data_IF_407606838656
#
_entry.id   IF_407606838656
#
_cell.length_a   1.000
_cell.length_b   1.000
_cell.length_c   1.000
_cell.angle_alpha   90.00
_cell.angle_beta   90.00
_cell.angle_gamma   90.00
#
_symmetry.space_group_name_H-M   'P 1'
#
loop_
_entity.id
_entity.type
_entity.pdbx_description
1 polymer ?
#
# COMPACT_ATOMS: atom_id res chain seq x y z
N UNK A 1 -13.13 31.14 13.24
CA UNK A 1 -12.93 30.77 14.48
C UNK A 1 -13.25 28.92 14.82
N UNK A 2 -12.25 28.57 14.22
CA UNK A 2 -12.33 26.47 14.42
C UNK A 2 -11.19 26.91 15.76
N UNK A 3 -12.02 26.66 16.50
CA UNK A 3 -11.37 25.81 18.32
C UNK A 3 -11.99 25.05 18.61
N UNK A 4 -11.22 24.20 19.18
CA UNK A 4 -11.01 22.36 19.87
C UNK A 4 -12.10 21.91 18.96
N UNK A 5 -11.42 20.87 18.32
CA UNK A 5 -12.08 19.21 18.04
C UNK A 5 -10.52 18.47 18.97
N UNK A 6 -11.51 18.04 20.34
CA UNK A 6 -10.46 17.29 20.99
C UNK A 6 -10.21 15.94 20.37
N UNK A 7 -9.33 15.88 21.64
CA UNK A 7 -8.58 14.67 20.98
C UNK A 7 -9.51 13.28 20.69
N UNK A 8 -8.57 12.35 19.54
CA UNK A 8 -9.46 11.25 18.92
C UNK A 8 -8.44 10.59 19.99
N UNK A 9 -8.98 9.55 21.41
CA UNK A 9 -8.67 8.90 21.53
C UNK A 9 -9.34 7.15 20.58
N UNK A 10 -8.42 6.62 20.28
CA UNK A 10 -8.38 5.31 19.74
C UNK A 10 -9.62 4.33 20.65
N UNK A 11 -10.46 4.41 20.45
CA UNK A 11 -11.83 3.77 21.09
C UNK A 11 -11.21 2.44 20.55
N UNK A 12 -10.88 1.36 22.23
CA UNK A 12 -10.51 0.31 22.04
C UNK A 12 -12.15 -0.27 21.65
N UNK A 13 -12.64 -0.89 20.81
CA UNK A 13 -13.95 -1.24 20.33
C UNK A 13 -14.33 -3.21 21.18
N UNK A 14 -15.32 -3.18 21.01
CA UNK A 14 -15.11 -4.43 22.12
C UNK A 14 -14.90 -6.14 21.01
N UNK A 15 -14.28 -7.17 21.87
CA UNK A 15 -14.18 -7.82 20.74
C UNK A 15 -15.31 -8.98 20.78
N UNK A 16 -15.84 -8.72 19.85
CA UNK A 16 -16.96 -9.64 19.26
C UNK A 16 -16.77 -9.65 17.63
N UNK A 17 -16.53 -10.41 16.98
CA UNK A 17 -15.95 -10.85 15.77
C UNK A 17 -17.18 -10.67 14.54
N UNK A 18 -18.44 -10.17 15.37
CA UNK A 18 -19.09 -9.80 14.70
C UNK A 18 -19.58 -8.19 14.54
N UNK A 19 -18.60 -7.43 15.29
CA UNK A 19 -18.22 -6.22 14.94
C UNK A 19 -17.63 -5.95 14.08
N UNK A 20 -16.96 -6.60 13.71
CA UNK A 20 -15.66 -5.84 13.12
C UNK A 20 -16.14 -5.34 11.69
N UNK A 21 -15.41 -3.70 11.42
CA UNK A 21 -16.24 -3.48 10.30
C UNK A 21 -15.42 -3.93 8.82
N UNK A 22 -14.28 -4.95 8.53
CA UNK A 22 -13.77 -5.73 7.50
C UNK A 22 -14.49 -7.05 7.94
N UNK A 23 -15.41 -7.37 6.98
CA UNK A 23 -15.11 -9.31 6.46
C UNK A 23 -14.62 -9.49 5.41
N UNK A 24 -13.43 -10.79 6.13
CA UNK A 24 -12.42 -11.06 5.38
C UNK A 24 -13.18 -12.16 4.17
N UNK A 25 -12.97 -12.49 3.01
CA UNK A 25 -13.32 -12.94 1.77
C UNK A 25 -12.78 -14.16 1.13
N UNK A 26 -11.37 -13.62 1.62
CA UNK A 26 -10.48 -14.24 0.96
C UNK A 26 -8.53 -13.95 0.68
N UNK A 27 -7.96 -14.86 0.82
CA UNK A 27 -6.56 -14.46 0.40
C UNK A 27 -6.13 -14.05 -0.36
N UNK A 28 -5.33 -13.11 -0.56
CA UNK A 28 -5.15 -12.51 -2.32
C UNK A 28 -3.45 -12.95 -2.65
N UNK A 29 -2.60 -12.56 -1.26
CA UNK A 29 -1.30 -12.76 -1.37
C UNK A 29 -0.74 -12.61 -0.03
N UNK A 30 0.62 -13.05 0.60
CA UNK A 30 1.19 -13.27 1.60
C UNK A 30 2.90 -13.06 1.43
N UNK A 31 3.15 -12.09 2.31
CA UNK A 31 4.62 -11.66 2.28
C UNK A 31 5.50 -11.73 3.53
N UNK A 32 6.82 -11.20 3.73
CA UNK A 32 7.58 -11.99 4.73
C UNK A 32 6.81 -11.47 6.12
N UNK A 33 6.37 -10.19 5.80
CA UNK A 33 5.90 -9.82 7.03
C UNK A 33 4.09 -9.72 7.38
N UNK A 34 3.38 -9.94 6.06
CA UNK A 34 2.04 -9.74 6.30
C UNK A 34 0.92 -10.63 5.25
N UNK A 35 -0.23 -10.85 5.57
CA UNK A 35 -1.00 -11.14 4.51
C UNK A 35 -1.82 -10.71 4.04
N UNK A 36 -2.01 -10.53 2.69
CA UNK A 36 -3.20 -9.19 2.07
C UNK A 36 -4.17 -9.87 1.63
N UNK A 37 -5.30 -9.77 2.63
CA UNK A 37 -6.99 -10.95 2.17
C UNK A 37 -8.12 -9.70 1.37
N UNK A 38 -8.87 -9.90 0.42
CA UNK A 38 -9.67 -9.27 0.03
C UNK A 38 -10.65 -9.17 1.18
N UNK A 39 -11.20 -8.18 1.54
CA UNK A 39 -12.31 -8.17 2.50
C UNK A 39 -13.23 -6.79 2.24
N UNK A 40 -14.16 -7.20 2.64
CA UNK A 40 -15.18 -6.28 2.92
C UNK A 40 -15.47 -5.22 3.49
N UNK A 41 -15.47 -4.05 3.61
CA UNK A 41 -16.39 -2.70 4.26
C UNK A 41 -17.66 -2.46 4.60
N UNK A 42 -18.01 -2.99 5.40
CA UNK A 42 -19.49 -2.98 5.95
C UNK A 42 -20.08 -1.76 6.07
N UNK A 43 -19.37 -0.96 6.33
CA UNK A 43 -19.44 0.62 6.12
C UNK A 43 -19.76 1.28 5.25
N UNK A 44 -19.13 1.09 4.35
CA UNK A 44 -18.93 2.27 3.33
C UNK A 44 -19.41 0.80 2.29
N UNK A 45 -19.91 -0.63 1.95
CA UNK A 45 -20.06 -1.58 1.17
C UNK A 45 -19.71 -1.50 0.20
N UNK A 46 -17.91 -1.34 0.14
CA UNK A 46 -17.36 -2.04 -0.73
C UNK A 46 -16.12 -2.92 -0.57
N UNK A 47 -15.35 -3.58 -1.72
CA UNK A 47 -14.43 -3.99 -1.37
C UNK A 47 -12.82 -3.19 -1.10
N UNK A 48 -12.30 -4.29 -0.34
CA UNK A 48 -10.96 -3.04 -0.29
C UNK A 48 -9.71 -4.53 0.08
N UNK A 49 -8.59 -4.36 -0.13
CA UNK A 49 -7.06 -5.64 0.30
C UNK A 49 -6.99 -4.87 1.77
N UNK A 50 -6.58 -5.50 2.67
CA UNK A 50 -6.66 -5.53 3.98
C UNK A 50 -5.62 -6.65 4.26
N UNK A 51 -4.31 -5.81 4.53
CA UNK A 51 -3.46 -6.31 4.87
C UNK A 51 -2.80 -5.98 6.36
N UNK A 52 -2.61 -7.40 6.95
CA UNK A 52 -2.66 -7.73 8.28
C UNK A 52 -1.14 -8.52 8.58
N UNK A 53 -0.69 -7.56 9.87
CA UNK A 53 0.80 -8.65 10.31
C UNK A 53 0.49 -9.90 10.27
N UNK A 54 1.40 -11.13 10.39
CA UNK A 54 1.46 -12.46 10.55
C UNK A 54 1.67 -12.65 12.36
N UNK A 55 0.85 -13.22 12.66
CA UNK A 55 1.47 -13.96 14.12
C UNK A 55 2.87 -14.04 14.53
N UNK A 56 3.05 -13.50 15.86
CA UNK A 56 4.18 -13.92 16.21
C UNK A 56 5.12 -12.43 15.79
N UNK A 57 5.03 -11.60 14.90
CA UNK A 57 6.00 -10.42 14.18
C UNK A 57 5.52 -9.34 14.91
N UNK A 58 4.86 -9.19 15.42
CA UNK A 58 4.49 -8.00 16.53
C UNK A 58 5.18 -8.46 17.90
N UNK A 59 6.17 -9.49 18.08
CA UNK A 59 7.35 -9.68 19.01
C UNK A 59 8.41 -9.24 18.14
N UNK A 60 8.67 -8.50 17.00
CA UNK A 60 9.74 -8.58 16.14
C UNK A 60 9.42 -6.79 16.07
N UNK A 61 9.72 -5.94 17.11
CA UNK A 61 9.80 -4.42 16.93
C UNK A 61 10.30 -3.76 15.43
N UNK A 62 11.00 -4.18 14.77
CA UNK A 62 11.76 -3.66 13.58
C UNK A 62 10.74 -3.95 12.53
N UNK A 63 10.37 -5.04 12.02
CA UNK A 63 9.07 -5.47 11.71
C UNK A 63 7.75 -4.91 11.22
N UNK A 64 7.42 -4.87 12.72
CA UNK A 64 6.16 -3.61 13.43
C UNK A 64 6.37 -2.36 13.07
N UNK A 65 7.08 -1.55 13.36
CA UNK A 65 7.59 -0.15 12.76
C UNK A 65 7.70 -0.64 10.89
N UNK A 66 8.29 -1.15 10.44
CA UNK A 66 8.17 -1.19 8.78
C UNK A 66 6.74 -1.46 8.60
N UNK A 67 6.24 -2.14 9.08
CA UNK A 67 4.42 -2.04 8.66
C UNK A 67 3.85 -0.79 8.81
N UNK A 68 4.20 -0.42 9.91
CA UNK A 68 3.61 0.77 10.26
C UNK A 68 4.04 1.75 9.52
N UNK A 69 5.10 2.60 9.43
CA UNK A 69 5.84 3.25 8.29
C UNK A 69 4.86 2.98 7.17
N UNK A 70 4.79 2.09 6.23
CA UNK A 70 4.45 1.36 5.23
C UNK A 70 3.43 2.19 4.81
N UNK A 71 2.09 1.96 5.80
CA UNK A 71 1.14 2.33 6.12
C UNK A 71 0.72 3.76 6.20
N UNK A 72 1.47 4.49 6.87
CA UNK A 72 2.08 5.94 7.24
C UNK A 72 2.23 6.67 5.97
N UNK A 73 2.93 6.20 5.08
CA UNK A 73 3.96 6.74 4.18
C UNK A 73 2.77 6.94 2.89
N UNK A 74 2.09 5.54 2.59
CA UNK A 74 1.29 5.44 1.91
C UNK A 74 -0.23 6.90 1.80
N UNK A 75 -0.16 6.38 3.25
CA UNK A 75 -1.86 7.35 3.80
C UNK A 75 -0.97 8.71 3.85
N UNK A 76 -0.14 9.41 3.72
CA UNK A 76 0.31 10.92 3.60
C UNK A 76 0.99 11.08 2.21
N UNK A 77 1.12 10.29 1.10
CA UNK A 77 1.22 10.38 -0.34
C UNK A 77 -0.12 10.10 -1.04
N UNK A 78 -0.75 11.85 -0.92
CA UNK A 78 -1.63 12.17 -1.80
C UNK A 78 -1.57 11.97 -3.05
N UNK A 79 -1.46 11.41 -3.84
CA UNK A 79 -1.53 11.43 -5.66
C UNK A 79 -1.66 10.38 -5.97
N UNK A 80 -2.65 10.60 -7.22
CA UNK A 80 -3.58 9.65 -8.47
C UNK A 80 -2.54 7.63 -8.53
N UNK A 81 -1.38 8.02 -8.63
CA UNK A 81 -0.74 7.10 -8.71
C UNK A 81 0.18 6.30 -7.39
N UNK A 82 -0.17 6.43 -5.92
CA UNK A 82 -0.08 5.86 -4.96
C UNK A 82 -1.11 5.47 -4.23
N UNK A 83 -1.26 3.96 -4.11
CA UNK A 83 -2.46 3.04 -3.66
C UNK A 83 -3.06 4.20 -2.13
N UNK A 84 -4.15 4.06 -2.18
CA UNK A 84 -4.80 5.28 -1.13
C UNK A 84 -4.97 3.99 0.23
N UNK A 85 -4.25 4.27 1.26
CA UNK A 85 -5.19 3.91 2.36
C UNK A 85 -6.07 4.60 3.16
N UNK A 86 -6.66 3.44 3.41
CA UNK A 86 -8.29 3.74 4.11
C UNK A 86 -8.45 4.21 5.74
N UNK A 87 -7.89 2.79 6.64
CA UNK A 87 -7.29 3.01 7.87
C UNK A 87 -6.25 2.09 8.39
N UNK A 88 -5.75 2.45 9.64
CA UNK A 88 -5.08 1.87 10.45
C UNK A 88 -5.57 1.21 11.46
N UNK A 89 -5.35 -0.26 11.64
CA UNK A 89 -6.06 -0.43 13.17
C UNK A 89 -5.29 -1.36 13.54
N UNK A 90 -5.80 -1.90 15.17
CA UNK A 90 -5.41 -3.02 15.78
C UNK A 90 -6.37 -3.80 16.13
N UNK A 91 -6.06 -5.14 15.69
CA UNK A 91 -7.35 -6.39 15.70
C UNK A 91 -7.41 -6.79 16.95
N UNK A 92 -7.99 -7.47 17.25
CA UNK A 92 -8.60 -7.97 18.84
C UNK A 92 -7.53 -9.15 19.01
N UNK A 93 -6.53 -9.38 18.09
CA UNK A 93 -5.33 -9.89 18.79
C UNK A 93 -4.21 -9.55 18.99
N UNK A 94 -4.66 -8.19 18.63
CA UNK A 94 -3.11 -6.92 19.20
C UNK A 94 -2.45 -6.82 17.60
N UNK A 95 -2.59 -7.37 16.75
CA UNK A 95 -1.65 -7.46 15.46
C UNK A 95 -2.51 -6.14 14.47
N UNK A 96 -1.34 -5.48 14.01
CA UNK A 96 -1.82 -4.52 13.38
C UNK A 96 -2.65 -4.81 11.95
N UNK A 97 -3.63 -4.17 11.21
CA UNK A 97 -4.00 -4.17 10.13
C UNK A 97 -4.14 -2.76 9.33
N UNK A 98 -3.97 -3.21 8.23
CA UNK A 98 -4.74 -1.97 7.32
C UNK A 98 -5.58 -2.07 5.72
N UNK A 99 -6.54 -0.95 5.87
CA UNK A 99 -7.21 -1.83 4.63
C UNK A 99 -6.86 -0.17 3.52
N UNK A 100 -6.85 -0.80 2.60
CA UNK A 100 -5.99 0.29 1.12
C UNK A 100 -7.22 -0.01 0.08
N UNK A 101 -6.85 0.54 -1.13
CA UNK A 101 -7.87 0.13 -2.20
C UNK A 101 -7.26 -0.94 -2.61
N UNK A 102 -8.05 -1.99 -3.21
CA UNK A 102 -7.88 -2.95 -3.97
C UNK A 102 -8.05 -2.68 -5.16
N UNK A 103 -6.97 -2.78 -5.82
CA UNK A 103 -6.77 -2.72 -7.33
C UNK A 103 -7.02 -4.03 -7.64
N UNK A 104 -8.00 -3.96 -8.60
CA UNK A 104 -8.13 -4.70 -9.79
C UNK A 104 -7.70 -4.82 -11.06
N UNK A 105 -6.54 -6.26 -11.12
CA UNK A 105 -5.67 -5.89 -12.41
C UNK A 105 -4.20 -6.79 -12.54
N UNK A 106 -3.47 -6.78 -13.02
CA UNK A 106 -2.36 -6.90 -13.17
C UNK A 106 -1.34 -6.38 -12.86
N UNK A 107 0.11 -6.99 -12.37
CA UNK A 107 0.83 -6.36 -12.23
C UNK A 107 2.03 -5.68 -13.22
N UNK A 108 2.90 -4.74 -13.34
CA UNK A 108 3.57 -4.22 -14.18
C UNK A 108 4.44 -5.55 -15.06
N UNK A 109 4.90 -6.08 -13.69
CA UNK A 109 5.95 -7.40 -14.17
C UNK A 109 5.11 -8.40 -15.52
N UNK A 110 3.51 -8.82 -15.09
CA UNK A 110 3.17 -9.69 -15.58
C UNK A 110 2.55 -9.21 -16.99
N UNK A 111 2.72 -7.95 -17.39
CA UNK A 111 2.09 -7.34 -18.51
C UNK A 111 3.32 -7.32 -19.44
N UNK A 112 4.44 -6.93 -18.58
CA UNK A 112 6.02 -7.36 -19.51
C UNK A 112 5.95 -8.55 -19.94
N UNK A 113 6.03 -9.92 -19.08
CA UNK A 113 6.16 -11.06 -19.32
C UNK A 113 5.34 -11.58 -20.69
N UNK A 114 3.93 -11.65 -20.69
CA UNK A 114 2.57 -11.58 -21.60
C UNK A 114 3.36 -10.43 -22.81
N UNK A 115 3.79 -9.28 -23.00
CA UNK A 115 4.19 -8.61 -24.04
C UNK A 115 5.45 -9.67 -24.31
N UNK A 116 6.35 -9.61 -23.76
CA UNK A 116 7.62 -10.68 -24.22
C UNK A 116 6.97 -11.72 -24.53
N UNK A 117 6.53 -12.91 -24.35
CA UNK A 117 5.52 -13.73 -25.05
C UNK A 117 5.13 -13.27 -26.30
N UNK A 118 4.41 -12.37 -26.58
CA UNK A 118 4.48 -12.33 -27.97
C UNK A 118 5.20 -11.90 -28.81
N UNK A 119 6.71 -11.52 -28.39
CA UNK A 119 7.51 -10.82 -29.22
C UNK A 119 8.58 -12.12 -29.49
N UNK A 120 8.53 -13.03 -28.33
CA UNK A 120 9.14 -14.76 -28.69
C UNK A 120 8.70 -15.22 -29.94
N UNK A 121 7.32 -15.57 -29.39
CA UNK A 121 6.20 -15.95 -30.97
C UNK A 121 6.22 -15.28 -32.24
N UNK A 122 6.91 -13.82 -32.29
CA UNK A 122 6.78 -13.05 -33.34
C UNK A 122 5.29 -12.91 -33.91
N UNK A 123 4.52 -12.64 -33.05
CA UNK A 123 3.61 -11.84 -33.08
C UNK A 123 3.22 -10.66 -32.02
N UNK A 124 2.24 -9.71 -32.86
CA UNK A 124 2.07 -8.10 -32.62
C UNK A 124 1.13 -8.46 -31.23
N UNK A 125 2.30 -7.73 -30.21
CA UNK A 125 0.95 -7.95 -28.94
C UNK A 125 -0.38 -6.75 -29.19
N UNK A 126 -1.37 -7.24 -28.24
CA UNK A 126 -2.11 -6.00 -28.18
C UNK A 126 -2.08 -5.10 -27.88
N UNK A 127 -2.82 -4.06 -28.24
CA UNK A 127 -2.73 -2.62 -28.13
C UNK A 127 -2.58 -2.33 -26.52
N UNK A 128 -2.98 -2.90 -25.63
CA UNK A 128 -2.75 -3.16 -24.05
C UNK A 128 -1.11 -3.26 -24.00
N UNK A 129 -0.74 -4.01 -24.76
CA UNK A 129 0.68 -4.41 -24.19
C UNK A 129 1.69 -3.70 -25.07
N UNK A 130 0.73 -2.95 -26.43
CA UNK A 130 2.17 -2.02 -26.83
C UNK A 130 3.12 -1.49 -26.22
N UNK A 131 4.12 -1.09 -27.10
CA UNK A 131 5.18 -0.19 -26.33
C UNK A 131 5.02 1.42 -25.99
N UNK A 132 3.67 1.22 -26.59
CA UNK A 132 3.23 3.05 -26.01
C UNK A 132 2.25 2.95 -24.64
N UNK A 133 1.77 1.75 -24.80
CA UNK A 133 0.58 1.93 -23.43
C UNK A 133 2.02 1.37 -22.53
N UNK A 134 2.47 0.52 -22.58
CA UNK A 134 3.59 0.63 -21.34
C UNK A 134 4.64 1.59 -21.17
N UNK A 135 5.13 2.54 -21.87
CA UNK A 135 5.47 4.07 -21.65
C UNK A 135 4.85 5.37 -20.66
N UNK A 136 3.15 5.00 -21.37
CA UNK A 136 2.30 5.22 -20.47
C UNK A 136 2.10 4.92 -19.06
N UNK A 137 2.32 3.53 -18.51
CA UNK A 137 2.17 3.86 -17.77
C UNK A 137 3.18 4.00 -16.97
N UNK A 138 4.64 3.16 -17.66
CA UNK A 138 5.91 4.19 -17.02
C UNK A 138 6.56 5.70 -16.72
N UNK A 139 5.32 6.16 -17.56
CA UNK A 139 5.22 7.76 -17.29
C UNK A 139 4.23 8.02 -16.11
N UNK A 140 3.33 7.37 -15.42
CA UNK A 140 2.76 7.32 -14.76
C UNK A 140 3.12 7.09 -12.92
N UNK A 141 4.41 6.30 -12.98
CA UNK A 141 5.20 5.69 -11.91
C UNK A 141 6.05 6.98 -12.16
N UNK A 142 6.82 7.46 -13.28
CA UNK A 142 7.76 8.56 -12.98
C UNK A 142 7.02 9.73 -12.15
N UNK A 143 5.87 10.17 -12.63
CA UNK A 143 4.90 11.44 -11.91
C UNK A 143 4.98 11.04 -10.32
N UNK A 144 4.73 9.96 -9.76
CA UNK A 144 4.68 8.95 -8.53
C UNK A 144 5.60 9.19 -7.69
N UNK A 145 6.88 9.02 -8.61
CA UNK A 145 8.39 8.57 -7.47
C UNK A 145 8.77 10.50 -7.79
N UNK A 146 8.30 11.27 -8.25
CA UNK A 146 8.97 12.96 -8.86
C UNK A 146 8.12 13.38 -7.52
N UNK A 147 6.69 13.19 -7.43
CA UNK A 147 5.80 13.57 -5.90
C UNK A 147 6.44 12.98 -4.64
N UNK A 148 6.79 11.69 -4.42
CA UNK A 148 7.13 10.71 -3.43
C UNK A 148 8.32 11.62 -3.09
N UNK A 149 9.58 11.93 -4.35
CA UNK A 149 10.88 12.62 -4.19
C UNK A 149 10.82 14.07 -3.70
N UNK A 150 9.90 14.52 -4.17
CA UNK A 150 9.39 16.00 -3.67
C UNK A 150 9.23 16.22 -2.17
N UNK A 151 8.08 15.07 -1.79
CA UNK A 151 8.04 15.16 0.09
C UNK A 151 9.23 14.24 0.39
N UNK A 152 10.38 14.64 0.00
CA UNK A 152 11.67 13.85 0.68
C UNK A 152 11.48 12.07 0.75
N UNK A 153 10.34 11.09 0.18
CA UNK A 153 10.06 10.11 0.62
C UNK A 153 11.01 9.63 -0.72
N UNK A 154 11.80 7.99 -0.68
CA UNK A 154 12.90 7.43 -1.29
C UNK A 154 11.78 5.72 -1.39
N UNK A 155 11.31 5.30 -2.45
CA UNK A 155 10.68 3.84 -2.27
C UNK A 155 11.94 2.99 -2.17
N UNK A 156 12.73 2.83 -2.49
CA UNK A 156 13.92 1.85 -2.06
C UNK A 156 13.54 0.31 -2.81
N UNK A 157 12.77 0.21 -3.42
CA UNK A 157 11.87 -1.10 -3.84
C UNK A 157 11.44 -1.21 -5.25
N UNK A 158 11.21 -0.13 -5.88
CA UNK A 158 10.79 0.01 -7.12
C UNK A 158 11.20 -0.78 -8.49
N UNK A 159 10.13 -1.52 -8.80
CA UNK A 159 9.76 -2.82 -9.53
C UNK A 159 9.08 -3.23 -9.96
N UNK A 160 8.94 -3.53 -11.63
CA UNK A 160 7.71 -3.96 -12.30
C UNK A 160 6.91 -4.33 -11.09
N UNK A 161 6.68 -5.53 -10.33
CA UNK A 161 6.29 -6.56 -9.31
C UNK A 161 5.56 -5.41 -8.34
N UNK A 162 6.06 -4.49 -7.84
CA UNK A 162 5.14 -3.43 -6.95
C UNK A 162 4.55 -2.07 -7.20
N UNK A 163 4.19 -2.33 -9.05
CA UNK A 163 3.64 -1.67 -9.62
C UNK A 163 2.21 -2.41 -10.14
N UNK A 164 0.91 -2.07 -9.79
CA UNK A 164 -0.43 -2.21 -10.05
C UNK A 164 -1.09 -1.67 -11.77
N UNK A 165 -1.35 -2.43 -12.51
CA UNK A 165 -2.58 -1.35 -13.47
C UNK A 165 -3.51 -1.95 -13.37
N UNK A 166 -4.68 -1.29 -13.22
CA UNK A 166 -6.11 -2.09 -12.89
C UNK A 166 -6.89 -1.80 -14.77
N UNK A 167 -8.11 -2.38 -14.46
CA UNK A 167 -8.59 -2.69 -15.84
C UNK A 167 -9.17 -1.55 -16.45
N UNK A 168 -8.95 -0.37 -16.06
CA UNK A 168 -9.18 1.08 -16.37
C UNK A 168 -7.97 1.92 -16.44
N UNK A 169 -6.67 0.76 -16.82
CA UNK A 169 -5.62 1.74 -17.35
C UNK A 169 -4.98 2.55 -16.06
N UNK A 170 -5.64 2.26 -15.04
CA UNK A 170 -4.92 3.26 -13.12
C UNK A 170 -4.11 2.57 -13.54
N UNK A 171 -2.75 3.18 -12.58
CA UNK A 171 -1.42 3.02 -12.36
C UNK A 171 -1.47 3.22 -10.82
N UNK A 172 -0.54 2.15 -10.07
CA UNK A 172 -0.27 2.15 -8.86
C UNK A 172 1.26 1.91 -8.65
N UNK A 173 1.79 2.39 -7.93
CA UNK A 173 3.30 2.07 -7.21
C UNK A 173 2.77 1.60 -5.62
N UNK A 174 3.49 0.89 -5.40
CA UNK A 174 2.56 -0.24 -3.93
C UNK A 174 4.11 -0.69 -3.53
N UNK A 175 3.79 -1.35 -2.14
CA UNK A 175 4.69 -1.47 -1.43
C UNK A 175 6.04 -0.76 -0.76
N UNK A 176 5.82 0.20 0.06
CA UNK A 176 6.53 1.17 0.28
C UNK A 176 6.99 0.91 1.99
N UNK A 177 7.18 -0.80 1.98
CA UNK A 177 7.92 -0.85 3.37
C UNK A 177 9.21 -1.55 3.17
N UNK A 178 10.02 -0.41 2.64
CA UNK A 178 11.60 -0.48 2.40
C UNK A 178 11.71 1.13 2.26
N UNK A 179 10.75 2.09 2.39
CA UNK A 179 10.45 3.58 2.02
C UNK A 179 11.47 4.17 3.17
N UNK A 180 11.89 5.20 2.51
CA UNK A 180 13.17 5.79 3.80
C UNK A 180 12.33 7.55 3.81
N UNK A 181 12.29 7.94 4.68
CA UNK A 181 11.87 9.22 4.49
C UNK A 181 13.18 10.14 5.16
N UNK A 182 13.48 11.29 3.92
CA UNK A 182 14.63 12.33 4.70
C UNK A 182 14.63 13.19 5.45
N UNK A 183 15.60 13.23 6.65
CA UNK A 183 16.11 13.90 8.09
C UNK A 183 15.47 12.83 8.82
N UNK A 184 14.94 11.37 8.85
CA UNK A 184 14.34 10.37 9.63
C UNK A 184 15.69 9.74 9.79
N UNK A 185 16.23 8.40 10.60
CA UNK A 185 16.72 7.59 11.01
C UNK A 185 16.79 6.52 10.55
N UNK A 186 17.16 5.66 9.72
CA UNK A 186 17.01 4.61 9.46
C UNK A 186 16.26 3.74 10.30
N UNK A 187 15.03 3.24 10.24
CA UNK A 187 14.27 2.24 11.18
C UNK A 187 15.17 0.89 12.23
N UNK A 188 15.96 1.46 12.73
CA UNK A 188 16.79 0.35 13.44
C UNK A 188 16.87 0.78 15.21
N UNK A 189 15.92 2.08 15.43
CA UNK A 189 16.11 2.82 16.97
C UNK A 189 15.65 3.74 17.13
N UNK A 190 14.29 3.83 17.77
CA UNK A 190 14.13 4.92 19.11
C UNK A 190 13.25 5.90 18.38
N UNK A 191 12.23 6.17 17.21
CA UNK A 191 10.97 6.70 17.33
C UNK A 191 10.18 6.39 17.74
N UNK A 192 8.65 6.88 18.38
CA UNK A 192 8.02 6.79 18.81
C UNK A 192 6.87 6.60 17.50
N UNK A 193 6.31 5.50 17.61
CA UNK A 193 5.79 5.16 16.38
C UNK A 193 4.65 6.05 15.75
N UNK A 194 4.29 6.56 17.26
CA UNK A 194 2.55 7.76 16.61
C UNK A 194 3.21 9.12 16.20
N UNK A 195 4.61 9.45 16.27
CA UNK A 195 4.79 10.68 15.64
C UNK A 195 4.48 10.47 13.98
N UNK A 196 3.71 11.96 13.58
CA UNK A 196 3.63 12.15 12.60
C UNK A 196 4.76 11.90 10.97
N UNK A 197 5.28 11.16 10.68
CA UNK A 197 6.38 11.46 9.76
C UNK A 197 6.57 12.46 8.88
N UNK A 198 7.53 13.44 9.06
CA UNK A 198 7.44 15.01 8.46
C UNK A 198 7.68 14.82 7.03
N UNK A 199 6.65 14.88 6.60
CA UNK A 199 7.29 14.33 4.98
C UNK A 199 7.44 16.68 4.79
N UNK A 200 8.21 16.98 3.96
CA UNK A 200 8.71 18.31 3.25
C UNK A 200 7.91 18.91 2.73
N UNK A 201 7.15 19.70 2.95
CA UNK A 201 6.32 20.93 2.72
C UNK A 201 6.13 21.47 1.35
#
# INVERSE_FOLDING_TARGET
>A
DFRSVGGFGLAATPSDPASSRYSLLGRINAGAMGEIQLAKDRDLRRKVAYKQLLAGIEAMPGLTQRFLLEAQVMAQLDHPNVVPVYTLEQVADGRLAYAMKWVQGQTLAELFREAWTCVKARRAPPTELSRETLLEHFLKVCDAMSYAHAKGVLHRDLKPANIMVGRFHEVYVMDWGLARVSGTPDVAGDTDPMEPIPLSG
#
